data_IF_955792061343
#
_entry.id   IF_955792061343
#
_cell.length_a   1.000
_cell.length_b   1.000
_cell.length_c   1.000
_cell.angle_alpha   90.00
_cell.angle_beta   90.00
_cell.angle_gamma   90.00
#
_symmetry.space_group_name_H-M   'P 1'
#
loop_
_entity.id
_entity.type
_entity.pdbx_description
1 polymer ?
#
# COMPACT_ATOMS: atom_id res chain seq x y z
N UNK A 1 -17.41 14.33 23.23
CA UNK A 1 -16.71 14.40 21.70
C UNK A 1 -16.91 12.58 20.64
N UNK A 2 -17.16 12.89 19.38
CA UNK A 2 -16.94 12.01 18.55
C UNK A 2 -15.51 11.50 18.76
N UNK A 3 -14.94 10.19 18.79
CA UNK A 3 -14.15 9.34 18.60
C UNK A 3 -13.40 9.53 17.29
N UNK A 4 -12.45 9.98 16.95
CA UNK A 4 -11.40 10.01 15.57
C UNK A 4 -10.52 8.68 15.82
N UNK A 5 -10.74 7.67 14.62
CA UNK A 5 -9.85 6.69 14.40
C UNK A 5 -9.47 6.80 12.90
N UNK A 6 -8.05 6.36 13.36
CA UNK A 6 -7.15 5.87 11.80
C UNK A 6 -7.12 4.65 11.49
N UNK A 7 -8.21 3.87 10.45
CA UNK A 7 -8.20 2.73 9.92
C UNK A 7 -6.68 2.71 8.90
N UNK A 8 -5.93 1.74 9.38
CA UNK A 8 -4.61 1.45 8.19
C UNK A 8 -4.10 0.67 8.44
N UNK A 9 -3.12 -0.32 7.49
CA UNK A 9 -2.31 -1.07 7.39
C UNK A 9 -1.26 -1.34 8.38
N UNK A 10 -0.75 0.06 9.01
CA UNK A 10 -0.03 0.22 9.69
C UNK A 10 -0.04 1.19 10.95
N UNK A 11 0.04 0.99 12.47
CA UNK A 11 -0.19 1.99 13.54
C UNK A 11 -0.23 3.35 13.14
N UNK A 12 -0.80 4.09 13.26
CA UNK A 12 -0.43 5.84 13.65
C UNK A 12 -0.56 5.88 14.51
N UNK A 13 1.15 6.58 14.64
CA UNK A 13 2.09 6.82 15.97
C UNK A 13 1.51 8.53 16.22
N UNK A 14 0.89 9.08 16.01
CA UNK A 14 0.41 10.56 16.66
C UNK A 14 -0.64 10.44 17.77
N UNK A 15 -0.56 11.32 18.79
CA UNK A 15 -1.61 11.27 19.87
C UNK A 15 -2.98 11.97 19.35
N UNK A 16 -3.70 12.56 18.17
CA UNK A 16 -4.19 13.44 17.91
C UNK A 16 -5.72 12.32 17.21
N UNK A 17 -5.06 11.10 17.19
CA UNK A 17 -6.64 10.23 16.71
C UNK A 17 -6.30 8.56 17.75
N UNK A 18 -6.82 7.48 17.54
CA UNK A 18 -7.26 6.40 17.96
C UNK A 18 -6.66 5.86 16.63
N UNK A 19 -5.75 4.56 17.00
CA UNK A 19 -4.97 3.86 15.98
C UNK A 19 -5.89 2.16 15.64
N UNK A 20 -6.73 2.07 14.55
CA UNK A 20 -7.26 1.08 14.66
C UNK A 20 -6.42 -0.13 13.11
N UNK A 21 -5.66 -1.33 13.26
CA UNK A 21 -5.29 -1.66 12.19
C UNK A 21 -5.97 -2.56 11.81
N UNK A 22 -6.47 -2.90 10.82
CA UNK A 22 -7.04 -4.17 9.96
C UNK A 22 -7.06 -5.30 9.38
N UNK A 23 -5.04 -4.95 9.00
CA UNK A 23 -4.69 -5.10 8.03
C UNK A 23 -3.34 -5.60 8.33
N UNK A 24 -2.60 -6.52 7.79
CA UNK A 24 -0.99 -7.00 7.78
C UNK A 24 -0.35 -7.12 6.59
N UNK A 25 0.82 -6.64 6.89
CA UNK A 25 2.01 -7.07 5.21
C UNK A 25 2.55 -8.14 5.39
N UNK A 26 2.39 -9.37 4.87
CA UNK A 26 2.98 -10.30 4.97
C UNK A 26 4.15 -10.71 3.46
N UNK A 27 5.42 -10.31 4.13
CA UNK A 27 6.54 -10.46 3.15
C UNK A 27 6.79 -12.36 3.26
N UNK A 28 6.50 -12.43 1.88
CA UNK A 28 6.74 -14.48 1.13
C UNK A 28 7.81 -14.50 1.27
N UNK A 29 7.93 -15.94 1.55
CA UNK A 29 9.47 -16.51 1.38
C UNK A 29 9.77 -16.66 -0.36
N UNK A 30 11.04 -16.38 -0.22
CA UNK A 30 12.16 -16.34 -1.60
C UNK A 30 12.90 -17.45 -1.88
N UNK A 31 13.10 -18.05 -2.45
CA UNK A 31 14.11 -19.21 -2.66
C UNK A 31 15.18 -18.54 -4.09
N UNK A 32 16.14 -18.71 -4.38
CA UNK A 32 17.30 -18.45 -4.95
C UNK A 32 17.92 -19.93 -5.54
N UNK A 33 17.73 -20.83 -6.35
CA UNK A 33 18.34 -21.86 -6.90
C UNK A 33 18.98 -21.99 -8.39
N UNK A 34 19.97 -21.76 -8.22
CA UNK A 34 20.27 -21.68 -9.82
C UNK A 34 20.72 -20.38 -10.45
N UNK A 35 20.13 -19.75 -10.14
CA UNK A 35 19.90 -18.23 -10.46
C UNK A 35 18.21 -18.11 -10.54
N UNK A 36 17.85 -19.06 -10.53
CA UNK A 36 16.12 -19.00 -10.74
C UNK A 36 15.54 -18.48 -9.03
N UNK A 37 15.63 -17.41 -9.07
CA UNK A 37 14.31 -16.86 -8.59
C UNK A 37 12.63 -17.37 -8.14
N UNK A 38 12.43 -18.01 -7.08
CA UNK A 38 11.18 -18.10 -6.87
C UNK A 38 10.24 -17.49 -5.54
N UNK A 39 8.94 -17.51 -5.91
CA UNK A 39 7.51 -17.17 -4.81
C UNK A 39 6.98 -18.11 -4.38
N UNK A 40 6.34 -18.37 -3.77
CA UNK A 40 5.40 -19.62 -4.01
C UNK A 40 3.52 -19.07 -4.48
N UNK A 41 3.79 -17.69 -4.87
CA UNK A 41 2.78 -17.35 -5.35
C UNK A 41 2.73 -16.50 -7.21
N UNK A 42 4.04 -17.12 -7.59
CA UNK A 42 4.45 -16.59 -9.09
C UNK A 42 4.99 -17.84 -9.65
N UNK A 43 4.95 -17.68 -10.47
CA UNK A 43 6.24 -18.14 -12.19
C UNK A 43 7.74 -18.11 -11.42
N UNK A 44 8.61 -18.95 -11.51
CA UNK A 44 9.99 -18.54 -11.26
C UNK A 44 10.99 -17.70 -12.48
N UNK A 45 11.75 -17.18 -11.84
CA UNK A 45 11.88 -16.02 -12.35
C UNK A 45 13.51 -16.32 -12.95
N UNK A 46 14.08 -16.30 -14.33
CA UNK A 46 15.48 -16.73 -14.18
C UNK A 46 16.03 -15.31 -14.46
N UNK A 47 17.18 -14.95 -12.99
CA UNK A 47 17.61 -13.73 -12.85
C UNK A 47 18.91 -13.13 -14.14
N UNK A 48 19.51 -13.85 -14.67
CA UNK A 48 20.48 -14.03 -15.55
C UNK A 48 19.96 -12.91 -17.16
N UNK A 49 18.62 -13.11 -16.91
CA UNK A 49 17.97 -12.25 -18.28
C UNK A 49 17.14 -10.96 -17.53
N UNK A 50 17.65 -10.28 -16.45
CA UNK A 50 16.88 -9.86 -16.18
C UNK A 50 17.83 -8.16 -16.13
N UNK A 51 16.81 -6.96 -16.85
CA UNK A 51 17.34 -5.71 -16.91
C UNK A 51 16.96 -4.57 -16.49
N UNK A 52 15.91 -4.51 -15.32
CA UNK A 52 15.35 -3.82 -14.65
C UNK A 52 14.23 -4.64 -13.78
N UNK A 53 14.19 -3.59 -12.51
CA UNK A 53 13.02 -3.77 -11.78
C UNK A 53 11.87 -2.39 -11.86
N UNK A 54 11.00 -2.82 -11.17
CA UNK A 54 10.03 -1.90 -11.28
C UNK A 54 8.99 -2.57 -9.97
N UNK A 55 8.76 -1.03 -9.31
CA UNK A 55 8.46 -0.98 -7.67
C UNK A 55 7.10 -0.01 -7.61
N UNK A 56 6.21 -0.23 -7.64
CA UNK A 56 4.65 0.33 -7.23
C UNK A 56 4.63 0.73 -5.77
N UNK A 57 5.05 -0.23 -5.01
CA UNK A 57 5.21 0.06 -3.34
C UNK A 57 6.48 0.10 -2.77
N UNK A 58 6.82 0.70 -1.80
CA UNK A 58 7.84 0.70 -0.74
C UNK A 58 8.02 -1.17 -0.31
N UNK A 59 7.01 -2.08 -0.34
CA UNK A 59 6.82 -2.84 0.31
C UNK A 59 7.74 -3.62 -0.89
N UNK A 60 7.76 -3.66 -1.80
CA UNK A 60 8.40 -4.40 -2.58
C UNK A 60 9.88 -4.43 -2.41
N UNK A 61 11.02 -3.56 -2.36
CA UNK A 61 12.32 -3.63 -2.14
C UNK A 61 12.47 -4.10 -0.69
N UNK A 62 11.39 -3.59 0.16
CA UNK A 62 11.71 -4.25 1.85
C UNK A 62 11.08 -5.64 1.60
N UNK A 63 10.48 -6.49 0.75
CA UNK A 63 9.72 -7.79 0.86
C UNK A 63 11.44 -8.50 0.33
N UNK A 64 12.19 -7.78 -1.11
CA UNK A 64 12.98 -8.30 -1.28
C UNK A 64 14.05 -8.26 0.29
N UNK A 65 14.17 -7.57 0.73
CA UNK A 65 15.36 -7.64 2.04
C UNK A 65 15.15 -8.11 2.86
N UNK A 66 13.76 -8.51 3.40
CA UNK A 66 13.39 -9.40 4.43
C UNK A 66 13.80 -10.64 4.09
N UNK A 67 13.59 -11.00 2.96
CA UNK A 67 13.12 -12.47 2.44
C UNK A 67 14.69 -13.27 2.00
N UNK A 68 15.16 -12.17 1.44
CA UNK A 68 17.02 -12.52 0.56
C UNK A 68 17.84 -12.29 0.94
N UNK A 69 18.10 -11.29 2.23
CA UNK A 69 19.11 -11.01 3.15
C UNK A 69 20.10 -10.75 2.83
N UNK A 70 21.41 -11.27 3.06
CA UNK A 70 22.67 -11.25 2.56
C UNK A 70 22.55 -12.14 1.41
N UNK A 71 21.79 -12.27 0.79
CA UNK A 71 21.99 -13.46 -0.23
C UNK A 71 22.97 -12.75 -1.49
N UNK A 72 23.49 -13.32 -2.36
CA UNK A 72 23.86 -13.02 -3.85
C UNK A 72 23.35 -12.76 -5.24
N UNK A 73 21.28 -13.30 -4.66
CA UNK A 73 20.42 -12.75 -5.57
C UNK A 73 20.02 -11.54 -4.82
N UNK A 74 20.18 -11.41 -3.82
CA UNK A 74 19.95 -9.73 -3.44
C UNK A 74 20.59 -8.46 -4.12
N UNK A 75 22.01 -9.32 -3.86
CA UNK A 75 23.59 -8.23 -4.60
C UNK A 75 22.97 -8.21 -5.45
N UNK A 76 22.20 -9.17 -6.65
CA UNK A 76 22.86 -8.75 -7.78
C UNK A 76 21.26 -7.94 -8.17
N UNK A 77 20.19 -7.96 -7.69
CA UNK A 77 18.89 -7.47 -7.95
C UNK A 77 19.78 -5.62 -7.50
N UNK A 78 19.85 -5.57 -6.44
CA UNK A 78 20.45 -3.95 -6.26
C UNK A 78 21.31 -3.62 -7.24
N UNK A 79 21.74 -4.16 -7.86
CA UNK A 79 22.76 -3.71 -9.35
C UNK A 79 21.32 -3.11 -10.44
N UNK A 80 20.55 -3.56 -10.81
CA UNK A 80 19.76 -3.26 -11.76
C UNK A 80 19.02 -2.05 -11.70
N UNK A 81 18.59 -1.20 -12.38
CA UNK A 81 17.97 -0.45 -12.51
C UNK A 81 16.66 -0.29 -12.09
N UNK A 82 15.92 0.41 -11.27
CA UNK A 82 14.82 0.49 -10.96
C UNK A 82 14.30 1.62 -11.12
N UNK A 83 12.76 1.27 -11.70
CA UNK A 83 11.98 1.96 -11.65
C UNK A 83 10.84 2.33 -10.25
N UNK A 84 10.95 3.46 -10.10
CA UNK A 84 9.76 3.23 -8.68
C UNK A 84 8.82 4.47 -9.03
N UNK A 85 7.41 3.81 -8.71
CA UNK A 85 5.87 4.48 -9.02
C UNK A 85 5.96 6.29 -7.93
N UNK A 86 6.65 6.32 -7.43
CA UNK A 86 6.45 7.60 -6.05
C UNK A 86 7.51 7.70 -5.53
N UNK A 87 7.51 8.63 -5.03
CA UNK A 87 8.87 9.50 -4.19
C UNK A 87 8.91 8.48 -2.85
N UNK A 88 7.95 8.14 -2.21
CA UNK A 88 8.28 7.32 -1.51
C UNK A 88 9.12 5.92 -1.45
N UNK A 89 8.29 5.01 -2.43
CA UNK A 89 9.24 3.93 -2.96
C UNK A 89 10.14 4.11 -3.07
N UNK A 90 10.53 5.29 -3.97
CA UNK A 90 12.17 5.40 -4.54
C UNK A 90 12.94 5.72 -3.17
N UNK A 91 12.89 6.21 -2.13
CA UNK A 91 13.45 6.79 -1.43
C UNK A 91 13.77 5.32 -0.03
N UNK A 92 12.55 4.69 -0.28
CA UNK A 92 13.11 3.12 0.83
C UNK A 92 14.07 2.54 -0.10
N UNK A 93 13.72 2.00 -1.31
CA UNK A 93 14.40 1.46 -2.37
C UNK A 93 16.02 1.80 -2.09
N UNK A 94 16.38 3.40 -2.52
CA UNK A 94 17.40 3.75 -2.47
C UNK A 94 17.85 3.68 -1.07
N UNK A 95 17.32 3.88 0.22
CA UNK A 95 18.25 3.44 1.58
C UNK A 95 18.03 2.22 1.87
N UNK A 96 17.73 1.19 0.75
CA UNK A 96 18.00 -0.08 1.12
C UNK A 96 19.21 -0.80 0.25
N UNK A 97 19.90 0.18 -0.77
CA UNK A 97 20.84 0.21 -1.51
C UNK A 97 20.50 -0.02 -3.58
N UNK A 98 19.46 0.00 -3.44
CA UNK A 98 19.08 -0.21 -4.47
C UNK A 98 19.40 0.94 -5.65
N UNK A 99 19.91 0.84 -7.07
CA UNK A 99 20.27 1.31 -7.97
C UNK A 99 18.66 2.34 -8.66
N UNK A 100 18.03 3.02 -8.55
CA UNK A 100 17.00 3.71 -8.74
C UNK A 100 17.10 4.86 -9.44
N UNK A 101 16.77 4.51 -11.10
CA UNK A 101 17.08 5.39 -12.14
C UNK A 101 15.83 6.52 -12.40
N UNK A 102 14.43 5.82 -12.23
CA UNK A 102 13.24 7.10 -12.58
C UNK A 102 12.78 7.10 -11.04
N UNK A 103 11.58 8.14 -10.56
CA UNK A 103 10.64 8.20 -9.92
C UNK A 103 9.56 8.97 -10.34
N UNK A 104 8.40 7.86 -10.81
CA UNK A 104 6.89 8.90 -11.20
C UNK A 104 6.56 10.02 -10.65
N UNK A 105 6.31 10.41 -11.25
CA UNK A 105 5.89 12.09 -10.77
C UNK A 105 4.35 12.26 -10.45
N UNK A 106 3.88 11.57 -11.22
CA UNK A 106 2.28 11.35 -10.20
C UNK A 106 1.28 10.71 -9.33
N UNK A 107 2.29 9.40 -8.84
CA UNK A 107 2.11 8.72 -7.82
C UNK A 107 0.74 7.57 -7.90
N UNK A 108 0.45 8.03 -9.48
CA UNK A 108 -1.09 6.69 -10.44
C UNK A 108 -0.24 6.20 -11.32
N UNK A 109 -0.41 5.04 -10.84
CA UNK A 109 0.53 3.62 -11.79
C UNK A 109 0.28 3.48 -13.24
N UNK A 110 -1.44 4.22 -14.08
CA UNK A 110 -1.95 4.21 -15.01
C UNK A 110 -0.54 5.14 -16.17
N UNK A 111 -0.59 6.11 -15.20
CA UNK A 111 0.10 7.58 -15.60
C UNK A 111 1.54 7.12 -16.03
N UNK A 112 1.81 6.03 -14.75
CA UNK A 112 3.34 5.76 -14.28
C UNK A 112 3.86 4.54 -15.61
N UNK A 113 2.77 3.81 -15.70
CA UNK A 113 3.15 2.70 -17.18
C UNK A 113 3.65 3.39 -18.40
N UNK A 114 3.13 4.71 -18.50
CA UNK A 114 3.20 5.50 -20.01
C UNK A 114 4.57 5.90 -19.34
N UNK A 115 4.93 6.83 -18.47
CA UNK A 115 5.89 7.55 -18.09
C UNK A 115 7.37 6.73 -18.22
N UNK A 116 7.35 5.39 -18.18
CA UNK A 116 8.71 4.29 -18.00
C UNK A 116 8.13 3.99 -19.71
N UNK A 117 7.51 3.75 -20.26
CA UNK A 117 7.76 3.16 -21.45
C UNK A 117 8.31 3.77 -22.64
N UNK A 118 9.10 4.74 -22.88
CA UNK A 118 10.15 4.82 -23.70
C UNK A 118 11.50 4.45 -22.88
N UNK A 119 11.86 4.30 -21.73
CA UNK A 119 12.83 3.75 -21.19
C UNK A 119 12.91 2.44 -20.69
N UNK A 120 12.13 1.73 -20.45
CA UNK A 120 12.01 0.10 -19.59
C UNK A 120 12.39 -0.58 -20.36
N UNK A 121 13.42 -1.48 -20.35
CA UNK A 121 14.34 -2.38 -21.12
C UNK A 121 13.07 -3.53 -20.75
N UNK A 122 13.37 -4.24 -22.09
CA UNK A 122 12.02 -5.82 -22.46
C UNK A 122 11.99 -6.46 -21.26
N UNK A 123 13.25 -6.93 -20.52
CA UNK A 123 13.13 -7.64 -19.67
C UNK A 123 12.94 -7.08 -18.43
N UNK A 124 11.70 -6.14 -18.04
CA UNK A 124 12.28 -5.52 -16.88
C UNK A 124 10.44 -6.90 -15.87
N UNK A 125 11.50 -6.44 -14.49
CA UNK A 125 10.48 -7.90 -13.57
C UNK A 125 9.49 -6.38 -12.34
N UNK A 126 8.22 -6.50 -12.67
CA UNK A 126 7.64 -6.12 -11.96
C UNK A 126 7.42 -6.76 -10.34
N UNK A 127 8.00 -6.29 -9.43
CA UNK A 127 7.93 -6.89 -7.95
C UNK A 127 7.07 -6.55 -7.25
N UNK A 128 5.81 -6.88 -6.82
CA UNK A 128 4.85 -6.87 -6.87
C UNK A 128 3.72 -7.51 -5.21
N UNK A 129 2.90 -6.90 -4.75
CA UNK A 129 1.88 -7.61 -4.11
C UNK A 129 1.51 -8.31 -4.58
N UNK A 130 0.44 -9.33 -4.53
CA UNK A 130 -0.52 -10.08 -4.93
C UNK A 130 -1.64 -9.74 -5.30
N UNK A 131 -2.13 -9.07 -4.91
CA UNK A 131 -3.32 -7.90 -4.88
C UNK A 131 -2.21 -6.39 -5.63
N UNK A 132 -2.84 -6.15 -7.07
CA UNK A 132 -2.21 -4.34 -7.06
C UNK A 132 -3.61 -3.43 -7.35
N UNK A 133 -3.30 -2.46 -6.87
CA UNK A 133 -4.63 -1.20 -7.11
C UNK A 133 -4.69 -0.98 -8.97
N UNK A 134 -3.92 -1.48 -9.72
CA UNK A 134 -3.92 -1.21 -11.15
C UNK A 134 -3.53 -2.55 -12.05
N UNK A 135 -4.08 -2.63 -13.04
CA UNK A 135 -3.28 -4.02 -14.15
C UNK A 135 -2.46 -3.29 -14.90
N UNK A 136 -2.03 -2.14 -14.77
CA UNK A 136 -1.41 -0.97 -15.91
C UNK A 136 -0.13 -1.91 -16.06
N UNK A 137 0.31 -2.64 -15.46
CA UNK A 137 2.37 -3.41 -15.37
C UNK A 137 1.77 -4.76 -15.64
N UNK A 138 0.64 -5.97 -15.69
CA UNK A 138 0.51 -6.85 -15.69
C UNK A 138 0.95 -7.57 -16.72
N UNK A 139 1.23 -6.65 -17.71
CA UNK A 139 1.59 -7.44 -19.12
C UNK A 139 3.51 -7.50 -18.91
N UNK A 140 4.45 -7.18 -17.94
CA UNK A 140 5.14 -7.39 -17.64
C UNK A 140 5.72 -8.94 -17.12
N UNK A 141 6.16 -9.50 -16.70
CA UNK A 141 7.01 -10.64 -16.17
C UNK A 141 6.84 -9.91 -14.50
N UNK A 142 6.17 -10.62 -13.27
CA UNK A 142 6.32 -10.11 -11.85
C UNK A 142 6.73 -11.45 -11.12
N UNK A 143 6.92 -10.82 -10.20
CA UNK A 143 7.37 -11.95 -8.55
C UNK A 143 6.45 -11.01 -7.85
N UNK A 144 5.66 -12.18 -7.44
CA UNK A 144 4.85 -11.46 -6.09
C UNK A 144 5.71 -11.53 -4.58
N UNK A 145 5.91 -10.99 -4.14
CA UNK A 145 6.87 -10.94 -3.21
C UNK A 145 6.27 -10.17 -1.58
N UNK A 146 4.87 -10.04 -2.00
CA UNK A 146 4.16 -9.38 -0.25
C UNK A 146 3.07 -9.50 -0.33
N UNK A 147 2.01 -9.62 0.28
CA UNK A 147 0.28 -9.73 0.65
C UNK A 147 0.03 -8.80 1.91
N UNK A 148 -1.20 -8.11 1.43
CA UNK A 148 -1.89 -6.94 2.56
C UNK A 148 -2.81 -8.33 2.30
N UNK A 149 -3.17 -8.92 4.03
CA UNK A 149 -3.99 -9.64 4.51
C UNK A 149 -4.92 -8.97 5.52
N UNK A 150 -6.38 -9.22 5.17
CA UNK A 150 -7.16 -8.36 6.23
C UNK A 150 -7.16 -9.17 7.51
N UNK A 151 -6.99 -8.86 8.19
CA UNK A 151 -7.01 -9.16 9.79
C UNK A 151 -8.13 -9.56 10.58
N UNK A 152 -8.58 -10.52 11.50
CA UNK A 152 -9.15 -11.26 12.17
C UNK A 152 -9.22 -10.46 13.64
N UNK A 153 -10.45 -9.55 13.91
CA UNK A 153 -10.38 -8.67 14.55
C UNK A 153 -11.41 -8.88 16.07
N UNK A 154 -11.23 -8.80 16.89
CA UNK A 154 -12.04 -9.07 17.86
C UNK A 154 -13.24 -8.14 18.15
N UNK A 155 -14.50 -8.08 18.56
CA UNK A 155 -15.46 -7.64 18.61
C UNK A 155 -15.52 -6.00 19.04
N UNK A 156 -14.47 -6.43 20.53
CA UNK A 156 -14.17 -4.94 21.53
C UNK A 156 -13.36 -4.20 20.65
N UNK A 157 -12.39 -4.55 19.77
CA UNK A 157 -11.68 -3.46 18.81
C UNK A 157 -12.59 -2.55 18.05
N UNK A 158 -14.12 -2.70 17.81
CA UNK A 158 -14.98 -2.21 17.19
C UNK A 158 -15.09 -0.52 17.36
N UNK A 159 -14.87 0.40 17.15
CA UNK A 159 -15.00 1.79 17.04
C UNK A 159 -16.47 2.11 18.02
N UNK A 160 -16.40 3.29 18.59
CA UNK A 160 -17.88 3.32 19.49
C UNK A 160 -18.68 4.26 18.63
N UNK A 161 -19.86 4.28 18.78
CA UNK A 161 -21.17 4.77 18.20
C UNK A 161 -20.95 6.29 17.70
N UNK A 162 -21.09 7.07 16.80
CA UNK A 162 -20.50 8.39 16.31
C UNK A 162 -19.40 8.73 16.27
N UNK A 163 -18.60 7.38 15.87
CA UNK A 163 -17.04 7.91 15.77
C UNK A 163 -16.57 8.35 14.23
N UNK A 164 -15.69 9.30 13.84
CA UNK A 164 -14.83 9.39 12.52
C UNK A 164 -14.08 8.52 12.27
N UNK A 165 -13.99 7.77 11.16
CA UNK A 165 -13.07 6.75 10.78
C UNK A 165 -12.20 7.42 9.73
N UNK A 166 -11.29 7.61 9.91
CA UNK A 166 -10.14 7.83 8.83
C UNK A 166 -9.47 6.53 7.88
N UNK A 167 -9.83 6.22 6.97
CA UNK A 167 -9.08 5.15 5.88
C UNK A 167 -8.49 5.78 5.15
N UNK A 168 -7.25 4.89 5.22
CA UNK A 168 -5.78 5.10 4.61
C UNK A 168 -4.92 4.59 3.50
N UNK A 169 -6.42 3.52 3.12
CA UNK A 169 -6.53 2.46 1.95
C UNK A 169 -8.24 2.27 1.36
N UNK A 170 -8.26 1.23 0.58
CA UNK A 170 -9.26 0.98 -0.52
C UNK A 170 -9.91 -0.56 1.16
N UNK A 171 -8.42 -1.09 0.69
CA UNK A 171 -8.35 -2.50 1.76
C UNK A 171 -8.09 -2.27 3.43
N UNK A 172 -8.35 -1.17 3.83
CA UNK A 172 -8.55 -1.01 5.25
C UNK A 172 -10.09 -0.94 5.63
N UNK A 173 -10.99 -0.04 4.62
CA UNK A 173 -12.02 -0.38 4.62
C UNK A 173 -12.77 -1.77 4.16
N UNK A 174 -12.47 -1.98 3.40
CA UNK A 174 -12.86 -3.81 3.12
C UNK A 174 -12.79 -4.74 4.66
N UNK A 175 -11.45 -4.19 4.89
CA UNK A 175 -11.04 -5.39 6.17
C UNK A 175 -11.93 -4.47 7.22
N UNK A 176 -12.47 -3.66 7.70
CA UNK A 176 -12.95 -3.07 8.91
C UNK A 176 -14.58 -3.45 8.76
N UNK A 177 -15.14 -3.37 7.65
CA UNK A 177 -16.67 -3.38 6.91
C UNK A 177 -16.82 -5.02 7.19
N UNK A 178 -15.71 -5.80 6.97
CA UNK A 178 -16.17 -7.47 6.76
C UNK A 178 -15.37 -7.84 8.55
N UNK A 179 -15.04 -7.20 9.04
CA UNK A 179 -15.38 -7.18 10.79
C UNK A 179 -15.91 -6.95 11.65
N UNK A 180 -16.87 -5.67 10.98
CA UNK A 180 -17.49 -5.22 12.27
C UNK A 180 -18.79 -4.81 11.31
N UNK A 181 -18.97 -4.90 9.82
CA UNK A 181 -20.18 -4.18 9.71
C UNK A 181 -20.17 -2.94 9.64
N UNK A 182 -20.48 -2.00 9.09
CA UNK A 182 -20.88 -0.58 8.43
C UNK A 182 -22.15 0.21 9.81
N UNK A 183 -21.73 1.00 10.70
CA UNK A 183 -22.24 1.29 11.56
C UNK A 183 -23.07 2.92 11.39
N UNK A 184 -24.67 2.98 10.96
CA UNK A 184 -25.40 4.34 10.35
C UNK A 184 -25.07 5.70 10.90
N UNK A 185 -23.85 5.44 12.49
CA UNK A 185 -23.78 6.71 12.90
C UNK A 185 -22.70 7.00 12.85
N UNK A 186 -21.39 6.44 12.01
CA UNK A 186 -20.68 6.93 11.62
C UNK A 186 -20.05 7.76 10.57
N UNK A 187 -19.01 8.45 10.94
CA UNK A 187 -18.68 9.36 9.43
C UNK A 187 -17.21 8.81 9.00
N UNK A 188 -17.14 8.32 7.70
CA UNK A 188 -15.55 8.26 6.91
C UNK A 188 -15.21 9.16 6.52
N UNK A 189 -14.03 9.32 6.80
CA UNK A 189 -12.80 10.37 5.60
C UNK A 189 -11.97 9.16 4.68
N UNK A 190 -11.98 9.21 3.31
CA UNK A 190 -10.90 8.85 2.63
C UNK A 190 -9.98 9.63 2.36
N UNK A 191 -8.69 9.32 2.70
CA UNK A 191 -7.41 9.98 2.43
C UNK A 191 -7.16 10.26 1.12
N UNK A 192 -7.60 9.40 0.36
CA UNK A 192 -7.92 10.25 -0.83
C UNK A 192 -8.62 9.25 -2.24
N UNK A 193 -9.21 9.10 -3.03
CA UNK A 193 -9.92 9.34 -4.04
C UNK A 193 -10.02 7.40 -4.60
N UNK A 194 -9.31 7.20 -4.31
CA UNK A 194 -9.05 5.86 -4.56
C UNK A 194 -10.00 4.79 -3.22
N UNK A 195 -9.56 5.65 -2.30
CA UNK A 195 -10.16 4.70 -1.13
C UNK A 195 -11.77 5.60 -1.01
N UNK A 196 -11.41 6.82 -1.21
CA UNK A 196 -13.18 7.11 -1.59
C UNK A 196 -14.06 6.73 -2.11
N UNK A 197 -13.69 6.20 -3.62
CA UNK A 197 -14.04 5.39 -4.45
C UNK A 197 -14.31 3.59 -4.05
N UNK A 198 -14.01 3.48 -2.74
CA UNK A 198 -14.22 2.14 -2.53
C UNK A 198 -15.31 2.02 -1.48
N UNK A 199 -16.10 2.90 -1.04
CA UNK A 199 -16.77 3.57 -0.11
C UNK A 199 -18.36 2.85 -0.85
N UNK A 200 -18.70 1.99 0.55
CA UNK A 200 -20.45 1.75 -0.05
C UNK A 200 -21.11 3.74 -0.13
N UNK A 201 -21.99 3.82 -1.50
CA UNK A 201 -22.75 5.03 -1.93
C UNK A 201 -23.35 5.36 -0.94
N UNK A 202 -24.15 4.56 0.09
CA UNK A 202 -24.91 4.70 1.53
C UNK A 202 -24.68 5.23 2.55
N UNK A 203 -23.01 5.44 2.63
CA UNK A 203 -22.41 5.76 3.84
C UNK A 203 -22.06 7.58 3.78
N UNK A 204 -21.84 7.97 5.19
CA UNK A 204 -21.54 9.52 5.51
C UNK A 204 -20.06 9.34 4.89
N UNK A 205 -19.33 9.89 3.68
CA UNK A 205 -18.11 10.12 3.48
C UNK A 205 -17.78 11.35 2.97
N UNK A 206 -16.07 11.78 3.71
CA UNK A 206 -15.46 12.84 2.83
C UNK A 206 -14.32 12.72 2.52
N UNK A 207 -13.93 12.81 0.85
CA UNK A 207 -13.11 12.86 0.71
C UNK A 207 -11.61 13.88 1.45
N UNK A 208 -10.77 13.57 2.00
CA UNK A 208 -9.50 15.10 2.56
C UNK A 208 -9.10 15.63 1.47
N UNK A 209 -8.84 17.10 1.41
CA UNK A 209 -8.57 17.82 0.65
C UNK A 209 -7.06 17.88 0.44
N UNK A 210 -6.68 17.24 0.69
CA UNK A 210 -5.24 16.15 0.62
C UNK A 210 -4.57 14.91 0.65
N UNK A 211 -4.09 14.22 0.49
CA UNK A 211 -4.08 12.87 0.47
C UNK A 211 -2.60 12.77 1.52
N UNK A 212 -3.34 13.15 2.70
CA UNK A 212 -2.32 13.41 3.77
C UNK A 212 -3.20 12.96 5.17
N UNK A 213 -2.32 12.41 6.12
CA UNK A 213 -2.92 12.11 7.73
C UNK A 213 -3.49 13.27 8.07
N UNK A 214 -2.62 14.34 8.02
CA UNK A 214 -2.73 15.55 8.85
C UNK A 214 -3.88 16.29 8.07
N UNK A 215 -3.77 16.26 6.75
CA UNK A 215 -5.56 16.87 6.32
C UNK A 215 -6.61 16.22 6.91
N UNK A 216 -6.34 14.80 6.80
CA UNK A 216 -7.58 13.87 7.55
C UNK A 216 -8.54 14.49 8.73
N UNK A 217 -7.11 13.97 9.92
CA UNK A 217 -7.43 14.75 10.74
C UNK A 217 -7.78 16.02 10.69
N UNK A 218 -7.26 17.01 10.13
CA UNK A 218 -7.97 18.66 10.32
C UNK A 218 -9.37 18.60 9.80
N UNK A 219 -9.61 17.90 9.13
CA UNK A 219 -10.96 17.41 8.42
C UNK A 219 -11.42 16.49 10.00
N UNK A 220 -11.26 15.89 10.18
CA UNK A 220 -12.07 15.19 11.00
C UNK A 220 -12.77 16.12 12.57
N UNK A 221 -11.56 16.78 13.23
CA UNK A 221 -11.61 17.69 14.36
C UNK A 221 -12.85 18.95 13.50
N UNK A 222 -13.04 19.29 12.39
CA UNK A 222 -13.78 20.14 11.97
C UNK A 222 -15.27 19.36 12.08
N UNK A 223 -15.80 18.39 11.54
CA UNK A 223 -16.66 17.73 11.44
C UNK A 223 -17.24 17.67 12.97
N UNK A 224 -16.13 16.66 13.89
CA UNK A 224 -16.64 16.44 15.21
C UNK A 224 -16.99 17.64 16.04
N UNK A 225 -16.56 19.44 15.85
CA UNK A 225 -17.05 20.70 16.33
C UNK A 225 -17.95 20.80 15.47
N UNK A 226 -19.07 20.31 14.72
CA UNK A 226 -20.15 20.99 13.96
C UNK A 226 -21.33 19.96 14.35
N UNK A 227 -21.05 18.19 14.62
CA UNK A 227 -21.81 17.45 15.21
C UNK A 227 -21.99 17.51 16.55
N UNK A 228 -23.28 18.74 17.23
CA UNK A 228 -23.68 19.00 18.65
C UNK A 228 -24.61 17.69 18.44
N UNK A 229 -24.12 16.79 19.30
CA UNK A 229 -24.93 15.62 19.73
C UNK A 229 -26.27 16.42 20.25
N UNK A 230 -27.75 15.96 20.40
CA UNK A 230 -28.60 16.16 21.27
C UNK A 230 -28.34 15.52 22.64
#
# INVERSE_FOLDING_TARGET
MSSIVVVSPTPYKGDLATSLVCNEIVYLPLQCVDFTLSSSLSAPIDLKTLQALVFTSKHAPLALEHSLGSSSALAFLKTLPVFALAIKSAQVAQSLGFHVIFTGQSAHAFSFAKEIQPYLPSNALFVRAKITASNSLDHLPSLIVYENRPLVLPQECKPKPYSILIFTAPSAYHAFVANFSWEKSYQAIAIGASTFKAFDSAICAHQSPKPSLEACIALAKTLASCTKIP
#
